data_IF_115128865266
#
_entry.id   IF_115128865266
#
_cell.length_a   1.000
_cell.length_b   1.000
_cell.length_c   1.000
_cell.angle_alpha   90.00
_cell.angle_beta   90.00
_cell.angle_gamma   90.00
#
_symmetry.space_group_name_H-M   'P 1'
#
loop_
_entity.id
_entity.type
_entity.pdbx_description
1 polymer ?
#
# COMPACT_ATOMS: atom_id res chain seq x y z
N UNK A 1 5.50 11.43 13.49
CA UNK A 1 6.63 10.38 14.10
C UNK A 1 7.77 11.56 14.22
N UNK A 2 8.26 12.21 13.11
CA UNK A 2 9.77 12.60 13.13
C UNK A 2 9.12 14.36 13.79
N UNK A 3 8.30 14.71 13.47
CA UNK A 3 8.10 15.88 14.79
C UNK A 3 8.12 16.22 16.23
N UNK A 4 7.54 14.72 16.79
CA UNK A 4 7.27 14.54 17.87
C UNK A 4 8.95 13.90 18.57
N UNK A 5 9.38 13.22 17.44
CA UNK A 5 10.96 12.88 17.87
C UNK A 5 11.86 14.07 18.35
N UNK A 6 11.77 15.21 17.37
CA UNK A 6 12.00 16.35 17.57
C UNK A 6 12.00 17.23 18.68
N UNK A 7 10.61 17.24 19.25
CA UNK A 7 10.36 17.66 20.27
C UNK A 7 11.33 17.50 21.63
N UNK A 8 11.67 16.15 21.65
CA UNK A 8 12.26 15.47 22.47
C UNK A 8 13.95 15.90 22.44
N UNK A 9 14.16 15.88 21.41
CA UNK A 9 15.49 15.74 20.75
C UNK A 9 16.22 17.67 20.92
N UNK A 10 14.95 18.69 21.17
CA UNK A 10 15.64 20.21 20.78
C UNK A 10 16.58 20.60 21.36
N UNK A 11 17.22 19.92 22.76
CA UNK A 11 18.37 20.49 23.51
C UNK A 11 19.47 19.83 22.63
N UNK A 12 19.63 18.83 21.92
CA UNK A 12 20.68 18.42 21.09
C UNK A 12 21.38 18.84 19.75
N UNK A 13 20.41 20.08 19.38
CA UNK A 13 20.22 21.03 18.60
C UNK A 13 20.92 22.38 19.10
N UNK A 14 22.55 22.99 18.93
CA UNK A 14 22.58 24.29 19.46
C UNK A 14 22.60 25.16 18.52
N UNK A 15 22.57 25.08 17.23
CA UNK A 15 22.03 25.92 16.65
C UNK A 15 20.50 26.38 15.83
N UNK A 16 19.84 27.51 15.84
CA UNK A 16 18.61 27.68 15.45
C UNK A 16 18.18 27.62 14.22
N UNK A 17 19.36 27.91 13.02
CA UNK A 17 18.94 27.42 11.86
C UNK A 17 19.17 26.11 11.42
N UNK A 18 19.60 25.04 12.03
CA UNK A 18 19.46 23.93 11.79
C UNK A 18 17.94 22.98 12.41
N UNK A 19 17.77 23.90 13.63
CA UNK A 19 16.17 22.95 13.90
C UNK A 19 15.35 23.93 13.17
N UNK A 20 15.24 25.00 12.83
CA UNK A 20 14.39 25.38 11.62
C UNK A 20 13.97 24.97 10.17
N UNK A 21 15.22 24.25 9.81
CA UNK A 21 16.13 23.69 8.36
C UNK A 21 14.99 22.37 8.89
N UNK A 22 15.54 21.10 10.11
CA UNK A 22 14.64 20.44 9.76
C UNK A 22 13.25 19.93 10.32
N UNK A 23 12.58 21.31 10.66
CA UNK A 23 11.00 21.33 10.80
C UNK A 23 10.27 21.93 9.35
N UNK A 24 10.94 23.11 8.35
CA UNK A 24 10.50 23.10 7.33
C UNK A 24 10.60 22.00 6.40
N UNK A 25 11.63 21.44 6.46
CA UNK A 25 12.14 19.69 5.66
C UNK A 25 10.87 19.17 6.20
N UNK A 26 10.90 18.69 7.31
CA UNK A 26 9.25 17.99 7.19
C UNK A 26 8.32 17.97 7.02
N UNK A 27 7.93 19.34 7.29
CA UNK A 27 6.67 19.85 7.03
C UNK A 27 6.47 19.30 5.38
N UNK A 28 7.39 20.13 4.58
CA UNK A 28 7.28 19.78 3.21
C UNK A 28 7.94 18.26 2.70
N UNK A 29 7.94 17.33 3.56
CA UNK A 29 8.37 16.06 3.06
C UNK A 29 6.86 15.34 3.26
N UNK A 30 6.27 16.02 4.42
CA UNK A 30 4.88 15.55 4.93
C UNK A 30 3.54 15.73 3.81
N UNK A 31 3.80 17.30 3.74
CA UNK A 31 2.76 17.36 2.48
C UNK A 31 3.32 17.11 0.97
N UNK A 32 4.39 16.35 1.14
CA UNK A 32 4.42 15.97 -0.32
C UNK A 32 4.19 14.77 -0.27
N UNK A 33 4.35 13.82 0.41
CA UNK A 33 4.18 12.19 0.76
C UNK A 33 2.41 12.22 0.86
N UNK A 34 1.72 13.25 1.61
CA UNK A 34 0.08 13.55 1.66
C UNK A 34 -0.45 13.84 0.63
N UNK A 35 0.75 14.35 -0.53
CA UNK A 35 -0.36 15.16 -1.71
C UNK A 35 0.01 13.50 -3.12
N UNK A 36 1.10 12.75 -2.76
CA UNK A 36 0.99 11.74 -3.43
C UNK A 36 0.36 10.87 -3.07
N UNK A 37 0.11 10.16 -1.42
CA UNK A 37 -0.83 8.99 -1.36
C UNK A 37 -2.08 9.52 -1.90
N UNK A 38 -2.72 10.62 -1.58
CA UNK A 38 -3.63 10.93 -2.12
C UNK A 38 -4.35 11.35 -3.67
N UNK A 39 -3.20 11.79 -4.44
CA UNK A 39 -3.61 11.41 -5.28
C UNK A 39 -3.49 10.89 -6.62
N UNK A 40 -2.68 9.70 -6.16
CA UNK A 40 -1.96 8.69 -6.87
C UNK A 40 -1.66 8.82 -8.11
N UNK A 41 -0.82 9.68 -8.17
CA UNK A 41 -0.49 10.25 -9.66
C UNK A 41 0.73 9.16 -10.37
N UNK A 42 1.24 8.73 -9.79
CA UNK A 42 1.94 7.96 -10.35
C UNK A 42 1.94 6.54 -10.14
N UNK A 43 0.78 6.00 -9.98
CA UNK A 43 0.05 4.75 -10.23
C UNK A 43 -0.94 4.98 -11.59
N UNK A 44 -0.40 3.71 -12.32
CA UNK A 44 -0.87 3.35 -13.18
C UNK A 44 -1.34 2.19 -14.16
N UNK A 45 -1.91 1.74 -14.90
CA UNK A 45 -2.40 0.27 -15.02
C UNK A 45 -1.52 -0.70 -14.74
N UNK A 46 -0.87 -0.84 -15.63
CA UNK A 46 0.41 -1.84 -14.94
C UNK A 46 1.25 -2.11 -13.92
N UNK A 47 1.07 -0.91 -13.01
CA UNK A 47 1.53 -0.96 -12.08
C UNK A 47 0.68 -1.32 -10.24
N UNK A 48 -0.53 -0.78 -10.85
CA UNK A 48 -1.66 -1.31 -10.46
C UNK A 48 -1.62 -2.99 -10.35
N UNK A 49 -2.30 -3.44 -11.73
CA UNK A 49 -2.49 -4.77 -11.96
C UNK A 49 -1.43 -5.62 -11.19
N UNK A 50 0.20 -5.18 -11.69
CA UNK A 50 1.11 -5.63 -10.82
C UNK A 50 1.30 -5.80 -9.23
N UNK A 51 0.49 -4.98 -8.32
CA UNK A 51 0.12 -4.54 -7.32
C UNK A 51 -0.77 -5.48 -6.91
N UNK A 52 -2.06 -5.63 -7.23
CA UNK A 52 -3.25 -6.36 -7.20
C UNK A 52 -2.99 -7.58 -7.23
N UNK A 53 -2.08 -8.50 -8.25
CA UNK A 53 -1.97 -9.97 -7.97
C UNK A 53 -1.66 -10.80 -7.00
N UNK A 54 -0.09 -9.79 -6.31
CA UNK A 54 0.19 -10.51 -4.61
C UNK A 54 -0.97 -10.25 -3.74
N UNK A 55 -1.86 -8.65 -3.64
CA UNK A 55 -2.83 -8.94 -2.87
C UNK A 55 -3.87 -9.29 -2.99
N UNK A 56 -4.06 -10.03 -4.15
CA UNK A 56 -5.42 -11.33 -4.38
C UNK A 56 -4.75 -12.74 -3.75
N UNK A 57 -3.72 -12.55 -3.94
CA UNK A 57 -2.71 -14.56 -3.85
C UNK A 57 -2.68 -14.45 -1.97
N UNK A 58 -2.08 -13.14 -1.44
CA UNK A 58 -2.40 -13.22 0.14
C UNK A 58 -4.26 -13.13 0.60
N UNK A 59 -4.98 -12.48 -0.23
CA UNK A 59 -6.13 -13.19 0.98
C UNK A 59 -6.68 -14.45 0.32
N UNK A 60 -6.50 -15.24 -0.53
CA UNK A 60 -6.59 -16.34 -0.53
C UNK A 60 -5.56 -17.37 0.20
N UNK A 61 -4.30 -17.00 0.33
CA UNK A 61 -3.67 -17.77 1.03
C UNK A 61 -4.07 -17.14 2.56
N UNK A 62 -4.69 -16.84 3.16
CA UNK A 62 -5.25 -16.06 4.42
C UNK A 62 -6.26 -16.84 4.76
N UNK A 63 -7.27 -17.30 3.45
CA UNK A 63 -8.12 -17.85 3.67
C UNK A 63 -8.11 -19.25 3.73
N UNK A 64 -7.19 -19.90 2.88
CA UNK A 64 -6.60 -21.52 3.29
C UNK A 64 -6.40 -21.88 4.59
N UNK A 65 -5.90 -20.64 5.12
CA UNK A 65 -5.70 -20.73 6.35
C UNK A 65 -6.19 -20.33 7.61
N UNK A 66 -7.86 -19.87 7.03
CA UNK A 66 -8.44 -19.35 8.10
C UNK A 66 -9.45 -20.57 9.03
N UNK A 67 -9.65 -20.59 10.05
CA UNK A 67 -10.64 -21.74 10.41
C UNK A 67 -12.32 -21.10 10.63
N UNK A 68 -12.70 -21.01 9.82
CA UNK A 68 -14.15 -20.37 9.92
C UNK A 68 -15.14 -21.87 10.46
N UNK A 69 -16.13 -21.57 11.25
CA UNK A 69 -17.01 -22.24 11.80
C UNK A 69 -18.49 -21.83 11.02
N UNK A 70 -18.64 -20.85 10.69
CA UNK A 70 -19.96 -20.15 10.24
C UNK A 70 -20.20 -20.72 8.54
N UNK A 71 -21.22 -21.48 8.63
CA UNK A 71 -21.71 -22.00 6.99
C UNK A 71 -21.79 -20.74 6.28
N UNK A 72 -22.20 -19.94 6.31
CA UNK A 72 -22.69 -18.56 5.72
C UNK A 72 -21.34 -17.98 5.00
N UNK A 73 -20.13 -17.85 6.05
CA UNK A 73 -18.67 -17.20 6.40
C UNK A 73 -18.20 -18.00 5.23
N UNK A 74 -18.65 -19.29 5.40
CA UNK A 74 -17.18 -20.75 4.25
C UNK A 74 -17.98 -20.32 3.15
N UNK A 75 -19.54 -20.53 2.61
CA UNK A 75 -19.81 -19.97 1.56
C UNK A 75 -19.29 -18.46 0.94
N UNK A 76 -19.45 -17.62 1.48
CA UNK A 76 -18.94 -16.27 0.74
C UNK A 76 -17.66 -16.66 0.49
N UNK A 77 -16.44 -16.92 1.74
CA UNK A 77 -15.09 -17.09 1.33
C UNK A 77 -14.77 -17.81 0.06
N UNK A 78 -15.66 -19.04 -0.16
CA UNK A 78 -15.24 -20.15 -1.63
C UNK A 78 -15.73 -19.25 -2.66
N UNK A 79 -16.82 -18.31 -2.23
CA UNK A 79 -17.30 -17.47 -3.83
C UNK A 79 -16.24 -15.99 -3.52
N UNK A 80 -15.67 -15.44 -3.06
CA UNK A 80 -14.29 -14.57 -3.19
C UNK A 80 -13.32 -15.22 -3.49
N UNK A 81 -12.79 -16.30 -3.35
CA UNK A 81 -11.51 -17.22 -3.17
C UNK A 81 -11.83 -17.28 -5.39
N UNK A 82 -12.78 -17.96 -5.24
CA UNK A 82 -13.09 -18.39 -6.94
C UNK A 82 -13.22 -17.14 -7.76
N UNK A 83 -13.29 -15.88 -7.45
CA UNK A 83 -13.55 -14.58 -8.51
C UNK A 83 -11.87 -14.33 -7.82
N UNK A 84 -11.26 -14.28 -6.38
CA UNK A 84 -10.10 -13.78 -7.46
C UNK A 84 -8.91 -14.65 -7.89
N UNK A 85 -9.18 -15.99 -7.61
CA UNK A 85 -8.58 -16.49 -9.05
C UNK A 85 -8.66 -16.25 -10.19
N UNK A 86 -10.29 -16.21 -10.85
CA UNK A 86 -10.15 -15.47 -12.43
C UNK A 86 -9.61 -14.19 -12.52
N UNK A 87 -9.65 -13.01 -11.42
CA UNK A 87 -9.63 -12.10 -11.18
C UNK A 87 -7.93 -12.17 -11.44
N UNK A 88 -6.63 -12.95 -11.38
CA UNK A 88 -5.41 -12.65 -11.04
C UNK A 88 -4.97 -13.36 -12.49
N UNK A 89 -5.89 -14.32 -13.04
CA UNK A 89 -5.92 -15.10 -14.41
C UNK A 89 -6.05 -13.92 -15.41
N UNK A 90 -7.11 -13.05 -15.67
CA UNK A 90 -7.09 -11.79 -16.13
C UNK A 90 -6.54 -10.84 -16.15
N UNK A 91 -5.91 -10.28 -15.21
CA UNK A 91 -4.55 -9.35 -14.27
C UNK A 91 -3.31 -9.98 -15.24
N UNK A 92 -3.05 -11.16 -15.02
CA UNK A 92 -1.69 -11.73 -15.57
C UNK A 92 -1.61 -11.46 -17.07
N UNK A 93 -3.12 -12.19 -17.45
CA UNK A 93 -3.38 -11.82 -18.95
C UNK A 93 -3.10 -10.26 -19.97
N UNK A 94 -3.22 -9.24 -18.97
CA UNK A 94 -3.42 -8.20 -19.49
C UNK A 94 -1.49 -7.29 -19.34
N UNK A 95 -1.37 -8.13 -18.14
CA UNK A 95 0.44 -7.44 -17.89
C UNK A 95 0.93 -8.18 -19.68
N UNK A 96 0.94 -9.37 -19.42
CA UNK A 96 1.51 -10.24 -20.46
C UNK A 96 1.40 -9.31 -22.04
N UNK A 97 0.08 -9.04 -22.21
CA UNK A 97 -0.39 -8.20 -23.50
C UNK A 97 0.48 -6.30 -23.61
N UNK A 98 0.70 -6.12 -22.15
CA UNK A 98 1.29 -4.60 -22.38
C UNK A 98 2.29 -4.70 -22.06
N UNK A 99 3.59 -5.38 -22.34
CA UNK A 99 4.96 -5.80 -21.92
C UNK A 99 5.00 -6.68 -23.53
N UNK A 100 4.45 -7.03 -24.30
CA UNK A 100 4.83 -7.68 -25.70
C UNK A 100 4.53 -6.60 -26.63
N UNK A 101 3.82 -5.44 -26.13
CA UNK A 101 3.81 -4.26 -27.12
C UNK A 101 5.21 -3.16 -27.20
#
# INVERSE_FOLDING_TARGET
MAVVMLTFMLAKYRNRGSKLGIYAGSILLFVLALWLVRSQATVQDVSWIKAMIPHHSIAILTRERAELSDPRVQELATSIIKAQRGDIGQMEALVADSEGQ
#
